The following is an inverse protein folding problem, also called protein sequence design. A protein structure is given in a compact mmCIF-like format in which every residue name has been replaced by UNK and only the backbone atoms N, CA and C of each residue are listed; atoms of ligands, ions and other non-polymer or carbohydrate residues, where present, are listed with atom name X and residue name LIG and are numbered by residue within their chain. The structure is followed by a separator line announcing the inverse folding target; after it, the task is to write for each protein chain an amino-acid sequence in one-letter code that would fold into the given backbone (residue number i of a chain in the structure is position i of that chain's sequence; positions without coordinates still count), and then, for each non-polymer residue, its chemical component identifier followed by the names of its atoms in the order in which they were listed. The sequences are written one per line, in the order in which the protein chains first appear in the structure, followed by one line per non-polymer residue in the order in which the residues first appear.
data_IF_118908170999
#
_entry.id   IF_118908170999
#
_cell.length_a   1.000
_cell.length_b   1.000
_cell.length_c   1.000
_cell.angle_alpha   90.00
_cell.angle_beta   90.00
_cell.angle_gamma   90.00
#
_symmetry.space_group_name_H-M   'P 1'
#
loop_
_entity.id
_entity.type
_entity.pdbx_description
1 polymer ?
#
# COMPACT_ATOMS: atom_id res chain seq x y z
N UNK A 1 0.14 3.04 13.31
CA UNK A 1 -1.64 2.71 13.05
C UNK A 1 -1.66 1.71 14.31
N UNK A 2 -3.30 2.04 14.35
CA UNK A 2 -4.06 0.90 15.33
C UNK A 2 -4.79 0.42 14.43
N UNK A 3 -5.07 -1.01 14.68
CA UNK A 3 -6.28 -1.59 14.45
C UNK A 3 -7.32 -2.14 15.31
N UNK A 4 -8.29 -1.95 14.98
CA UNK A 4 -9.49 -2.38 15.89
C UNK A 4 -10.61 -3.53 14.69
N UNK A 5 -10.98 -3.62 15.91
CA UNK A 5 -12.26 -5.23 15.11
C UNK A 5 -13.19 -4.53 14.56
N UNK A 6 -14.02 -5.11 13.85
CA UNK A 6 -15.27 -4.61 12.98
C UNK A 6 -16.28 -4.67 14.10
N UNK A 7 -16.46 -5.09 14.87
CA UNK A 7 -17.33 -4.53 16.34
C UNK A 7 -16.62 -3.38 16.80
N UNK A 8 -15.42 -3.05 17.05
CA UNK A 8 -15.57 -1.48 17.75
C UNK A 8 -15.39 -0.84 16.98
N UNK A 9 -14.99 -1.04 15.54
CA UNK A 9 -15.70 0.32 14.68
C UNK A 9 -17.26 0.70 14.58
N UNK A 10 -17.95 -0.50 14.51
CA UNK A 10 -19.23 -0.28 14.43
C UNK A 10 -19.69 0.59 15.42
N UNK A 11 -19.49 0.19 16.60
CA UNK A 11 -19.77 0.98 17.58
C UNK A 11 -19.29 2.10 17.74
N UNK A 12 -18.15 3.07 17.49
CA UNK A 12 -17.61 4.15 17.01
C UNK A 12 -18.59 4.99 15.88
N UNK A 13 -19.30 4.58 15.44
CA UNK A 13 -19.42 5.20 13.84
C UNK A 13 -20.67 6.34 14.77
N UNK A 14 -21.41 5.76 15.39
CA UNK A 14 -22.51 6.73 15.72
C UNK A 14 -21.51 7.99 16.60
N UNK A 15 -21.02 7.92 16.96
CA UNK A 15 -19.94 8.96 17.54
C UNK A 15 -18.95 9.63 16.84
N UNK A 16 -18.96 9.03 15.78
CA UNK A 16 -18.08 9.92 14.65
C UNK A 16 -18.66 10.55 13.91
N UNK A 17 -20.05 10.33 13.79
CA UNK A 17 -21.51 10.98 12.72
C UNK A 17 -20.82 12.38 13.49
N UNK A 18 -21.39 12.33 15.31
CA UNK A 18 -21.28 13.68 15.59
C UNK A 18 -20.20 14.28 16.14
N UNK A 19 -18.84 14.08 15.46
CA UNK A 19 -17.68 14.56 16.18
C UNK A 19 -17.07 15.48 15.07
N UNK A 20 -16.11 16.39 15.61
CA UNK A 20 -15.62 17.49 14.33
C UNK A 20 -14.24 17.00 13.93
N UNK A 21 -13.58 16.38 15.05
CA UNK A 21 -12.15 15.80 15.43
C UNK A 21 -11.83 13.73 15.11
N UNK A 22 -12.95 13.45 14.34
CA UNK A 22 -12.90 12.24 13.66
C UNK A 22 -13.41 12.53 12.50
N UNK A 23 -13.14 11.62 11.30
CA UNK A 23 -13.74 10.80 10.35
C UNK A 23 -13.71 9.57 10.07
N UNK A 24 -14.98 8.74 9.26
CA UNK A 24 -14.31 7.39 9.19
C UNK A 24 -14.68 7.08 7.85
N UNK A 25 -13.74 6.61 7.06
CA UNK A 25 -13.86 6.46 5.78
C UNK A 25 -13.51 5.12 5.01
N UNK A 26 -14.46 4.59 4.37
CA UNK A 26 -15.12 3.33 3.64
C UNK A 26 -13.38 3.51 2.79
N UNK A 27 -12.75 1.83 2.58
CA UNK A 27 -11.86 1.56 1.90
C UNK A 27 -11.62 -0.24 1.82
N UNK A 28 -11.00 -0.22 0.34
CA UNK A 28 -10.76 -1.85 0.12
C UNK A 28 -9.33 -1.89 -0.67
N UNK A 29 -8.98 -2.30 0.19
CA UNK A 29 -7.38 -3.05 -1.25
C UNK A 29 -7.60 -3.14 -2.40
N UNK A 30 -6.67 -2.42 -3.20
CA UNK A 30 -6.59 -2.98 -4.49
C UNK A 30 -6.36 -4.37 -4.58
N UNK A 31 -7.11 -5.38 -4.80
CA UNK A 31 -6.30 -6.81 -5.33
C UNK A 31 -6.42 -7.06 -6.25
N UNK A 32 -7.01 -6.44 -7.53
CA UNK A 32 -7.11 -6.51 -8.74
C UNK A 32 -6.40 -5.91 -9.52
N UNK A 33 -5.53 -5.90 -10.44
CA UNK A 33 -4.86 -5.05 -11.18
C UNK A 33 -5.77 -4.45 -12.44
N UNK A 34 -6.61 -4.93 -13.22
CA UNK A 34 -7.51 -3.65 -13.95
C UNK A 34 -9.10 -3.16 -13.15
N UNK A 35 -8.87 -3.17 -11.47
CA UNK A 35 -9.73 -2.06 -10.95
C UNK A 35 -9.02 -0.92 -10.74
N UNK A 36 -9.80 0.40 -10.46
CA UNK A 36 -9.47 1.42 -9.89
C UNK A 36 -9.31 1.24 -8.55
N UNK A 37 -8.29 2.27 -7.72
CA UNK A 37 -7.74 2.36 -6.70
C UNK A 37 -8.50 2.99 -5.82
N UNK A 38 -8.98 2.54 -4.99
CA UNK A 38 -9.78 3.18 -3.60
C UNK A 38 -9.43 3.84 -1.73
N UNK A 39 -7.76 3.99 -2.48
CA UNK A 39 -7.22 4.61 -1.37
C UNK A 39 -7.36 5.84 -1.05
N UNK A 40 -7.60 6.33 -2.01
CA UNK A 40 -7.68 7.75 -1.75
C UNK A 40 -8.68 8.09 -0.87
N UNK A 41 -9.50 7.48 0.00
CA UNK A 41 -10.22 6.89 0.77
C UNK A 41 -11.51 8.35 0.76
N UNK A 42 -11.47 8.43 -0.86
CA UNK A 42 -12.92 9.52 -0.88
C UNK A 42 -14.22 8.93 -1.47
N UNK A 43 -14.12 7.71 -1.12
CA UNK A 43 -15.28 6.93 -1.82
C UNK A 43 -16.69 7.27 -1.34
N UNK A 44 -16.79 6.83 0.32
CA UNK A 44 -17.68 7.35 1.08
C UNK A 44 -16.79 7.69 2.42
N UNK A 45 -17.32 8.86 3.28
CA UNK A 45 -16.87 9.62 4.22
C UNK A 45 -17.59 10.29 5.61
N UNK A 46 -18.21 8.99 6.66
CA UNK A 46 -19.08 9.64 7.68
C UNK A 46 -18.12 10.32 8.68
N UNK A 47 -18.41 12.01 8.45
CA UNK A 47 -17.93 12.92 9.45
C UNK A 47 -19.22 14.08 9.44
N UNK A 48 -18.91 14.88 9.77
CA UNK A 48 -19.87 16.24 10.56
C UNK A 48 -19.35 16.99 9.54
N UNK A 49 -17.98 17.41 9.62
CA UNK A 49 -17.83 18.22 8.39
C UNK A 49 -17.22 17.68 6.79
N UNK A 50 -17.65 18.12 5.72
CA UNK A 50 -17.93 18.43 4.72
C UNK A 50 -16.18 18.86 4.07
N UNK A 51 -15.13 19.26 4.87
CA UNK A 51 -14.19 19.49 4.40
C UNK A 51 -13.21 18.82 3.81
N UNK A 52 -12.75 18.69 2.88
CA UNK A 52 -11.63 17.66 2.02
C UNK A 52 -10.35 17.39 3.67
N UNK A 53 -10.20 16.53 3.69
CA UNK A 53 -8.84 15.88 4.25
C UNK A 53 -7.52 15.48 3.51
N UNK A 54 -6.34 16.08 3.28
CA UNK A 54 -5.44 15.54 2.89
C UNK A 54 -4.51 14.45 4.06
N UNK A 55 -4.58 13.45 3.29
CA UNK A 55 -4.14 12.00 3.85
C UNK A 55 -2.94 12.22 3.43
N UNK A 56 -1.73 12.10 4.69
CA UNK A 56 -0.05 12.20 4.43
C UNK A 56 -0.04 10.77 3.68
N UNK A 57 0.76 10.44 2.56
CA UNK A 57 1.22 9.10 1.47
C UNK A 57 1.73 8.11 2.43
N UNK A 58 2.75 8.47 3.41
CA UNK A 58 3.05 7.02 4.17
C UNK A 58 2.09 6.79 4.61
N UNK A 59 1.03 7.52 5.77
CA UNK A 59 -0.35 6.62 6.12
C UNK A 59 -1.56 5.78 5.31
N UNK A 60 -1.23 6.50 4.26
CA UNK A 60 -2.17 5.46 2.98
C UNK A 60 -1.44 4.47 2.51
N UNK A 61 0.19 4.55 2.35
CA UNK A 61 0.92 3.29 2.21
C UNK A 61 0.84 2.29 2.89
N UNK A 62 0.98 2.95 4.35
CA UNK A 62 1.17 1.81 5.09
C UNK A 62 -0.35 1.07 5.35
N UNK A 63 -1.64 1.55 5.42
CA UNK A 63 -2.49 0.89 5.23
C UNK A 63 -3.48 0.33 4.05
N UNK A 64 -2.67 0.78 3.07
CA UNK A 64 -2.73 -0.62 2.11
C UNK A 64 -2.02 -1.45 1.86
N UNK A 65 -0.48 -1.61 2.49
CA UNK A 65 0.03 -2.39 2.90
C UNK A 65 -0.27 -3.88 3.89
N UNK A 66 -0.89 -2.95 5.14
CA UNK A 66 -1.86 -4.20 6.05
C UNK A 66 -2.77 -4.29 5.58
N UNK A 67 -3.89 -3.82 5.02
CA UNK A 67 -4.97 -4.13 4.94
C UNK A 67 -5.04 -5.22 3.37
N UNK A 68 -3.87 -5.20 3.04
CA UNK A 68 -3.63 -6.37 1.72
C UNK A 68 -3.43 -6.19 0.51
N UNK A 69 -3.29 -4.30 -0.12
CA UNK A 69 -3.42 -4.31 -1.68
C UNK A 69 -2.35 -5.01 -2.36
N UNK A 70 -2.33 -5.59 -3.27
CA UNK A 70 -1.13 -6.03 -3.99
C UNK A 70 -0.59 -5.40 -5.42
N UNK A 71 -1.16 -4.14 -5.72
CA UNK A 71 -0.96 -3.66 -6.86
C UNK A 71 -0.93 -2.19 -6.59
N UNK A 72 0.33 -1.76 -6.83
CA UNK A 72 0.67 -0.02 -6.14
C UNK A 72 0.30 0.61 -7.49
N UNK A 73 0.17 2.30 -7.37
CA UNK A 73 -0.71 2.56 -8.00
C UNK A 73 0.43 4.25 -9.08
N UNK A 74 1.42 4.13 -8.80
CA UNK A 74 3.04 4.59 -9.30
C UNK A 74 4.21 4.05 -9.08
N UNK A 75 5.05 4.40 -9.77
CA UNK A 75 6.56 4.13 -8.94
C UNK A 75 7.35 4.71 -8.00
N UNK A 76 6.39 5.96 -7.93
CA UNK A 76 6.88 6.84 -6.66
C UNK A 76 6.45 6.00 -5.15
N UNK A 77 5.07 5.59 -5.51
CA UNK A 77 5.06 5.33 -4.46
C UNK A 77 5.02 3.65 -3.74
N UNK A 78 5.72 2.89 -5.34
CA UNK A 78 6.85 1.48 -4.89
C UNK A 78 7.94 2.08 -4.44
N UNK A 79 8.85 3.18 -4.99
CA UNK A 79 9.75 3.43 -4.25
C UNK A 79 9.84 4.24 -2.76
N UNK A 80 8.76 5.14 -2.45
CA UNK A 80 7.67 4.84 -0.81
C UNK A 80 7.90 3.89 0.30
N UNK A 81 7.40 2.76 -0.20
CA UNK A 81 7.40 1.24 0.18
C UNK A 81 8.63 0.57 0.47
N UNK A 82 9.49 0.41 -0.31
CA UNK A 82 10.66 0.40 -0.29
C UNK A 82 11.49 0.81 0.83
N UNK A 83 11.52 2.09 0.79
CA UNK A 83 12.48 3.47 1.57
C UNK A 83 11.51 2.71 3.05
N UNK A 84 10.46 2.63 3.45
CA UNK A 84 9.37 2.24 4.52
C UNK A 84 9.50 0.58 5.04
N UNK A 85 10.01 0.07 4.04
CA UNK A 85 10.22 -1.26 4.79
C UNK A 85 12.17 -1.62 4.80
N UNK A 86 12.97 -0.70 4.00
CA UNK A 86 14.22 -0.65 4.36
C UNK A 86 14.80 -1.65 3.46
N UNK A 87 13.88 -1.84 2.24
CA UNK A 87 14.20 -2.54 0.91
C UNK A 87 14.36 -1.96 -0.49
N UNK A 88 15.39 -2.33 -1.05
CA UNK A 88 16.44 -1.59 -2.19
C UNK A 88 15.06 -1.37 -3.42
N UNK A 89 15.35 -0.42 -3.56
CA UNK A 89 14.36 0.11 -4.61
C UNK A 89 14.77 -0.27 -6.08
N UNK A 90 16.14 -0.01 -6.46
CA UNK A 90 17.09 -0.14 -7.42
C UNK A 90 18.14 -1.03 -7.16
N UNK A 91 18.89 -1.00 -8.44
CA UNK A 91 19.94 -1.99 -8.19
C UNK A 91 20.90 -1.20 -7.11
N UNK A 92 21.05 -2.22 -6.25
CA UNK A 92 22.00 -1.59 -4.94
C UNK A 92 23.25 -1.18 -5.44
N UNK A 93 23.29 -0.24 -4.80
CA UNK A 93 25.30 0.69 -5.14
C UNK A 93 26.01 -0.24 -4.51
N UNK A 94 27.32 -0.23 -4.89
CA UNK A 94 28.58 -0.33 -4.25
C UNK A 94 28.50 -0.45 -2.35
N UNK A 95 28.02 0.53 -1.86
CA UNK A 95 28.11 1.00 -0.70
C UNK A 95 27.55 0.45 0.39
N UNK A 96 26.33 -0.62 -0.21
CA UNK A 96 25.14 -1.03 0.45
C UNK A 96 25.31 -2.89 0.85
N UNK A 97 24.66 -2.99 2.17
CA UNK A 97 25.11 -4.29 2.34
C UNK A 97 23.37 -4.85 2.00
N UNK A 98 22.98 -5.81 1.79
CA UNK A 98 21.99 -6.05 1.16
C UNK A 98 21.50 -7.62 1.42
N UNK A 99 20.64 -8.14 1.91
CA UNK A 99 20.07 -9.80 2.10
C UNK A 99 19.92 -10.31 0.85
N UNK A 100 19.56 -11.54 1.28
CA UNK A 100 18.94 -12.34 -0.23
C UNK A 100 17.47 -11.70 -0.88
N UNK A 101 16.37 -11.66 0.51
CA UNK A 101 15.39 -10.76 -0.37
C UNK A 101 14.96 -9.48 0.02
N UNK A 102 16.63 -8.60 -0.71
CA UNK A 102 16.24 -7.09 -0.52
C UNK A 102 16.11 -6.32 0.48
N UNK A 103 16.15 -6.60 1.50
CA UNK A 103 16.21 -5.85 3.02
C UNK A 103 17.84 -5.50 2.51
N UNK A 104 18.13 -4.03 3.33
CA UNK A 104 19.12 -3.60 3.57
C UNK A 104 19.90 -3.52 4.95
N UNK A 105 20.85 -4.28 5.05
CA UNK A 105 21.37 -4.45 6.46
C UNK A 105 22.21 -3.19 6.77
N UNK A 106 23.04 -2.41 5.88
CA UNK A 106 23.74 -1.50 5.96
C UNK A 106 23.87 -0.84 4.84
N UNK A 107 24.54 1.14 5.53
CA UNK A 107 24.70 1.97 4.56
C UNK A 107 23.51 3.02 4.05
N UNK A 108 22.67 2.44 4.58
CA UNK A 108 21.31 3.24 3.73
C UNK A 108 21.24 4.28 5.35
N UNK A 109 21.99 5.40 5.17
CA UNK A 109 21.58 6.61 6.26
C UNK A 109 20.47 7.50 6.20
N UNK A 110 19.74 7.42 4.95
CA UNK A 110 18.71 8.00 4.79
C UNK A 110 17.52 7.72 5.24
N UNK A 111 17.70 6.13 5.46
CA UNK A 111 15.86 4.81 5.43
C UNK A 111 14.68 5.56 6.40
N UNK A 112 13.76 5.56 6.07
CA UNK A 112 12.65 6.32 7.05
C UNK A 112 12.51 4.74 7.46
N UNK A 113 13.16 3.63 7.19
CA UNK A 113 12.76 2.00 7.59
C UNK A 113 13.40 2.12 9.08
N UNK A 114 12.43 1.72 10.05
CA UNK A 114 12.85 1.75 11.52
C UNK A 114 12.97 0.04 11.75
N UNK A 115 12.57 -1.07 11.12
CA UNK A 115 13.25 -2.36 11.16
C UNK A 115 14.25 -2.61 11.08
N UNK A 116 14.19 -3.36 12.35
CA UNK A 116 16.07 -4.05 12.55
C UNK A 116 15.97 -5.55 11.91
N UNK A 117 15.31 -5.96 11.58
CA UNK A 117 15.18 -7.45 10.60
C UNK A 117 14.38 -7.05 9.38
N UNK A 118 14.34 -7.81 8.10
CA UNK A 118 13.10 -7.80 7.34
C UNK A 118 12.11 -8.09 7.48
N UNK A 119 11.11 -7.03 7.43
CA UNK A 119 9.35 -7.20 7.52
C UNK A 119 9.21 -8.32 6.50
N UNK A 120 9.67 -8.49 5.17
CA UNK A 120 9.12 -9.08 4.22
C UNK A 120 8.83 -10.37 4.54
N UNK A 121 9.35 -11.49 5.56
CA UNK A 121 8.59 -12.82 5.61
C UNK A 121 7.47 -12.86 6.20
N UNK A 122 7.23 -11.74 7.02
CA UNK A 122 5.82 -11.31 8.13
C UNK A 122 4.95 -11.32 7.20
N UNK A 123 4.95 -10.06 5.86
CA UNK A 123 4.38 -9.88 5.00
C UNK A 123 3.96 -10.35 4.21
N UNK A 124 4.57 -11.26 3.65
CA UNK A 124 4.25 -12.39 3.04
C UNK A 124 3.31 -13.40 3.28
N UNK A 125 3.56 -13.75 4.80
CA UNK A 125 2.56 -14.45 5.29
C UNK A 125 1.05 -14.26 5.50
N UNK A 126 1.67 -12.34 6.12
CA UNK A 126 0.07 -11.81 6.27
C UNK A 126 -0.70 -11.14 4.58
N UNK A 127 0.05 -11.25 3.47
CA UNK A 127 -0.56 -11.11 2.26
C UNK A 127 -1.06 -12.29 1.44
N UNK A 128 -0.40 -13.65 1.64
CA UNK A 128 -0.57 -14.73 0.74
C UNK A 128 -1.61 -15.52 2.09
N UNK A 129 -1.37 -15.62 3.19
CA UNK A 129 -2.07 -17.01 3.83
C UNK A 129 -3.32 -15.94 4.36
N UNK A 130 -2.95 -15.07 5.10
CA UNK A 130 -4.19 -14.40 5.80
C UNK A 130 -5.30 -13.70 5.19
N UNK A 131 -4.74 -12.71 4.26
CA UNK A 131 -5.17 -11.98 3.56
C UNK A 131 -5.54 -12.57 2.34
N UNK A 132 -5.62 -13.31 1.67
CA UNK A 132 -5.49 -14.07 0.48
C UNK A 132 -5.95 -15.51 0.82
N UNK A 133 -5.95 -16.25 1.74
CA UNK A 133 -6.63 -17.20 2.20
C UNK A 133 -5.88 -18.49 1.16
N UNK A 134 -4.39 -18.29 0.86
CA UNK A 134 -3.32 -19.13 0.42
C UNK A 134 -3.00 -18.75 -0.83
N UNK A 135 -3.78 -18.04 -1.22
CA UNK A 135 -3.06 -17.60 -3.05
C UNK A 135 -2.24 -16.87 -3.37
N UNK A 136 -1.80 -17.59 -4.64
CA UNK A 136 0.06 -16.85 -5.09
C UNK A 136 -0.74 -15.35 -5.03
N UNK A 137 0.55 -14.31 -4.68
CA UNK A 137 0.51 -13.20 -5.24
C UNK A 137 1.63 -13.05 -5.88
N UNK A 138 3.04 -13.82 -5.95
CA UNK A 138 3.85 -13.56 -6.97
C UNK A 138 3.70 -12.61 -8.18
N UNK A 139 2.91 -12.35 -8.69
CA UNK A 139 2.94 -12.08 -10.04
C UNK A 139 2.78 -10.24 -10.05
N UNK A 140 2.01 -10.30 -9.30
CA UNK A 140 1.48 -8.93 -8.04
C UNK A 140 2.79 -8.00 -7.99
N UNK A 141 2.56 -6.32 -7.70
CA UNK A 141 3.58 -5.64 -7.53
C UNK A 141 3.94 -6.09 -5.79
N UNK A 142 3.27 -6.32 -5.14
CA UNK A 142 3.50 -6.53 -3.71
C UNK A 142 4.56 -7.70 -3.66
N UNK A 143 3.69 -8.78 -4.31
CA UNK A 143 4.28 -10.52 -4.48
C UNK A 143 5.42 -9.98 -4.74
N UNK A 144 6.20 -9.68 -6.08
CA UNK A 144 7.46 -9.26 -6.22
C UNK A 144 8.48 -8.67 -5.43
N UNK A 145 8.15 -7.86 -4.86
CA UNK A 145 8.71 -6.95 -3.87
C UNK A 145 9.28 -7.94 -2.40
N UNK A 146 8.24 -8.63 -2.03
CA UNK A 146 8.08 -9.68 -1.08
C UNK A 146 8.90 -10.57 -1.55
N UNK A 147 9.13 -10.91 -2.71
CA UNK A 147 9.97 -11.81 -3.36
C UNK A 147 11.93 -11.04 -3.53
N UNK A 148 11.81 -10.10 -2.98
CA UNK A 148 13.09 -8.94 -3.32
C UNK A 148 13.60 -9.07 -4.72
N UNK A 149 12.30 -8.57 -5.85
CA UNK A 149 12.34 -8.22 -7.02
C UNK A 149 12.51 -6.47 -7.44
N UNK A 150 13.17 -6.45 -7.51
CA UNK A 150 12.80 -4.72 -8.24
C UNK A 150 12.06 -4.94 -9.56
N UNK A 151 10.85 -3.44 -9.04
CA UNK A 151 10.44 -3.59 -10.22
C UNK A 151 10.51 -1.79 -10.93
N UNK A 152 10.31 -2.13 -12.72
CA UNK A 152 10.69 -1.22 -13.38
C UNK A 152 9.85 0.01 -13.50
N UNK A 153 9.97 1.53 -13.99
CA UNK A 153 8.83 2.50 -13.90
C UNK A 153 7.81 2.25 -15.52
N UNK A 154 8.32 0.90 -15.75
CA UNK A 154 7.38 0.81 -17.28
C UNK A 154 6.29 -0.42 -16.87
N UNK A 155 6.26 -1.14 -15.70
CA UNK A 155 5.30 -1.95 -15.21
C UNK A 155 4.09 -0.66 -14.62
N UNK A 156 4.71 0.57 -14.56
CA UNK A 156 3.00 1.19 -13.96
C UNK A 156 2.96 2.37 -15.01
N UNK A 157 3.57 2.46 -16.52
CA UNK A 157 2.75 3.12 -17.84
C UNK A 157 1.80 2.47 -18.31
N UNK A 158 1.78 1.11 -18.56
CA UNK A 158 0.80 0.45 -19.07
C UNK A 158 -1.09 0.70 -18.85
N UNK A 159 -1.22 1.52 -17.49
CA UNK A 159 -2.58 1.37 -17.07
C UNK A 159 -3.35 2.83 -17.20
N UNK A 160 -2.56 3.81 -17.77
CA UNK A 160 -3.40 4.74 -17.87
C UNK A 160 -3.91 5.23 -19.00
N UNK A 161 -3.74 4.32 -20.39
CA UNK A 161 -4.44 4.31 -21.15
C UNK A 161 -5.31 3.24 -21.57
N UNK A 162 -5.68 2.02 -20.82
CA UNK A 162 -6.29 1.30 -20.89
C UNK A 162 -7.90 1.56 -20.23
N UNK A 163 -7.75 2.64 -19.28
CA UNK A 163 -8.82 3.50 -18.40
C UNK A 163 -9.26 4.87 -18.87
N UNK A 164 -8.62 5.46 -19.94
CA UNK A 164 -9.21 6.26 -21.37
C UNK A 164 -9.61 5.36 -22.18
N UNK A 165 -9.15 4.24 -22.87
CA UNK A 165 -10.18 3.97 -23.47
C UNK A 165 -11.38 3.35 -23.31
N UNK A 166 -11.51 2.75 -22.06
CA UNK A 166 -13.15 2.42 -21.76
C UNK A 166 -14.18 3.52 -21.56
N UNK A 167 -13.45 5.00 -21.64
CA UNK A 167 -14.11 6.05 -21.27
C UNK A 167 -14.66 6.49 -22.85
N UNK A 168 -14.08 6.28 -23.90
CA UNK A 168 -14.01 6.99 -25.09
C UNK A 168 -14.79 5.84 -26.08
N UNK A 169 -15.26 4.54 -25.44
CA UNK A 169 -16.46 3.74 -26.33
C UNK A 169 -17.83 4.16 -25.16
N UNK A 170 -17.99 4.46 -24.59
CA UNK A 170 -19.31 4.63 -23.98
C UNK A 170 -19.57 6.51 -24.36
N UNK A 171 -19.16 6.88 -25.98
CA UNK A 171 -19.48 8.43 -26.08
C UNK A 171 -20.19 8.02 -27.26
#
# INVERSE_FOLDING_TARGET
MLIISPFEANQLQARVKTSIAVRMHLYAPRQIQGYSSLDSLTLYTVSRRSSILEIPTLFRLQLNLFAGQLYIGSYSEYCEICDFLGVASCKTPEHLTVAADGFIIEGHTESRSTFHQSPLKFLKVLLSQIRRDGQEIDKTHLGKILDGKLLHPDEFHQHHMQAQQNQVSEH
#
